data_IF_235703304334
#
_entry.id   IF_235703304334
#
_cell.length_a   1.000
_cell.length_b   1.000
_cell.length_c   1.000
_cell.angle_alpha   90.00
_cell.angle_beta   90.00
_cell.angle_gamma   90.00
#
_symmetry.space_group_name_H-M   'P 1'
#
loop_
_entity.id
_entity.type
_entity.pdbx_description
1 polymer ?
#
# COMPACT_ATOMS: atom_id res chain seq x y z
N UNK A 1 -0.89 24.11 11.02
CA UNK A 1 -0.99 22.61 10.57
C UNK A 1 -1.07 22.34 9.40
N UNK A 2 -0.10 21.70 8.50
CA UNK A 2 0.19 21.70 7.59
C UNK A 2 -1.15 20.53 6.81
N UNK A 3 -2.17 20.78 5.56
CA UNK A 3 -2.42 19.34 5.20
C UNK A 3 -1.67 18.74 4.45
N UNK A 4 -2.00 17.43 4.68
CA UNK A 4 -1.15 16.31 4.04
C UNK A 4 -1.61 15.70 3.51
N UNK A 5 -1.12 16.01 1.61
CA UNK A 5 -1.98 15.07 0.47
C UNK A 5 -0.53 14.45 0.31
N UNK A 6 0.13 13.66 0.56
CA UNK A 6 1.13 12.84 0.08
C UNK A 6 0.75 11.36 -0.16
N UNK A 7 1.37 10.66 -0.71
CA UNK A 7 0.70 9.00 -0.31
C UNK A 7 1.08 8.27 0.23
N UNK A 8 0.73 8.91 1.76
CA UNK A 8 1.30 8.30 2.97
C UNK A 8 2.66 8.59 3.42
N UNK A 9 2.62 9.22 5.33
CA UNK A 9 1.54 9.09 5.45
C UNK A 9 0.61 9.83 5.26
N UNK A 10 -0.94 9.96 5.59
CA UNK A 10 -2.36 10.32 5.08
C UNK A 10 -2.90 11.27 6.40
N UNK A 11 -3.38 12.24 6.10
CA UNK A 11 -4.37 12.63 7.46
C UNK A 11 -5.16 11.59 8.12
N UNK A 12 -5.26 11.97 9.42
CA UNK A 12 -5.49 11.21 10.26
C UNK A 12 -6.87 11.52 10.76
N UNK A 13 -8.09 10.90 10.99
CA UNK A 13 -9.39 11.33 11.80
C UNK A 13 -9.34 11.67 12.73
N UNK A 14 -10.12 12.33 13.59
CA UNK A 14 -10.19 12.76 15.19
C UNK A 14 -10.56 11.79 15.74
N UNK A 15 -11.45 11.03 15.01
CA UNK A 15 -12.30 9.96 16.19
C UNK A 15 -10.99 8.92 16.49
N UNK A 16 -10.13 8.72 15.65
CA UNK A 16 -9.09 7.94 14.95
C UNK A 16 -8.08 8.37 15.99
N UNK A 17 -7.70 9.68 16.35
CA UNK A 17 -6.80 10.19 17.24
C UNK A 17 -7.43 10.15 18.54
N UNK A 18 -8.56 10.21 18.71
CA UNK A 18 -9.36 10.01 19.96
C UNK A 18 -9.38 8.79 20.87
N UNK A 19 -9.24 7.77 20.14
CA UNK A 19 -9.39 6.40 20.18
C UNK A 19 -7.39 5.51 20.52
N UNK A 20 -6.72 6.51 20.41
CA UNK A 20 -5.36 6.50 20.79
C UNK A 20 -5.19 6.85 22.35
N UNK A 21 -5.78 8.23 22.43
CA UNK A 21 -6.00 8.67 24.04
C UNK A 21 -6.36 7.65 25.27
N UNK A 22 -7.15 6.70 24.44
CA UNK A 22 -7.71 5.69 25.63
C UNK A 22 -6.54 5.32 26.36
N UNK A 23 -7.17 5.49 27.76
CA UNK A 23 -6.44 4.82 28.82
C UNK A 23 -5.92 2.96 28.49
N UNK A 24 -4.46 3.25 28.40
CA UNK A 24 -3.79 1.83 28.26
C UNK A 24 -4.06 0.31 29.11
N UNK A 25 -4.49 -0.74 28.77
CA UNK A 25 -4.08 -2.02 29.80
C UNK A 25 -2.85 -2.68 29.78
N UNK A 26 -2.33 -3.60 30.52
CA UNK A 26 -1.35 -4.34 29.83
C UNK A 26 -1.82 -5.27 29.00
N UNK A 27 -1.18 -5.57 27.94
CA UNK A 27 -2.04 -6.62 26.80
C UNK A 27 -1.49 -8.55 27.04
N UNK A 28 -0.73 -8.29 28.44
CA UNK A 28 0.20 -9.63 28.27
C UNK A 28 -0.99 -10.01 29.81
N UNK A 29 -1.68 -9.18 30.27
CA UNK A 29 -2.78 -9.45 31.65
C UNK A 29 -4.00 -9.71 31.36
N UNK A 30 -4.52 -8.51 30.19
CA UNK A 30 -5.68 -7.75 30.21
C UNK A 30 -6.31 -9.23 29.22
N UNK A 31 -6.76 -9.91 29.13
CA UNK A 31 -7.75 -11.00 28.19
C UNK A 31 -8.45 -10.23 27.04
N UNK A 32 -9.41 -9.11 27.54
CA UNK A 32 -10.41 -8.18 27.45
C UNK A 32 -9.10 -7.87 25.81
N UNK A 33 -8.13 -7.16 25.80
CA UNK A 33 -7.19 -6.82 25.54
C UNK A 33 -6.70 -7.63 23.70
N UNK A 34 -7.13 -9.16 24.04
CA UNK A 34 -6.62 -10.08 23.42
C UNK A 34 -7.65 -10.46 22.27
N UNK A 35 -9.10 -10.17 22.72
CA UNK A 35 -9.76 -10.83 22.25
C UNK A 35 -10.39 -9.18 21.13
N UNK A 36 -10.22 -8.03 21.88
CA UNK A 36 -9.86 -6.79 20.99
C UNK A 36 -9.36 -6.97 19.93
N UNK A 37 -8.12 -7.17 20.24
CA UNK A 37 -6.88 -7.64 18.91
C UNK A 37 -7.82 -8.31 18.11
N UNK A 38 -7.71 -9.32 18.67
CA UNK A 38 -8.80 -10.90 17.67
C UNK A 38 -9.75 -10.08 16.36
N UNK A 39 -11.18 -9.64 16.97
CA UNK A 39 -12.20 -8.72 16.77
C UNK A 39 -11.52 -7.81 15.79
N UNK A 40 -10.41 -6.90 15.80
CA UNK A 40 -9.75 -6.20 14.99
C UNK A 40 -9.07 -7.03 14.00
N UNK A 41 -8.45 -8.16 13.64
CA UNK A 41 -7.97 -8.82 12.87
C UNK A 41 -8.83 -9.19 11.94
N UNK A 42 -10.07 -9.84 12.53
CA UNK A 42 -11.32 -10.80 11.74
C UNK A 42 -12.03 -9.71 10.91
N UNK A 43 -12.41 -8.17 11.41
CA UNK A 43 -12.70 -7.43 10.96
C UNK A 43 -11.74 -6.99 9.43
N UNK A 44 -10.27 -7.02 9.96
CA UNK A 44 -9.78 -6.31 8.89
C UNK A 44 -10.04 -7.85 7.64
N UNK A 45 -10.22 -8.92 8.02
CA UNK A 45 -9.93 -10.43 7.23
C UNK A 45 -11.30 -9.98 6.05
N UNK A 46 -12.46 -9.77 6.88
CA UNK A 46 -13.67 -9.77 6.96
C UNK A 46 -13.71 -8.73 5.26
N UNK A 47 -13.43 -7.41 5.73
CA UNK A 47 -13.41 -6.51 4.55
C UNK A 47 -12.70 -6.88 3.76
N UNK A 48 -11.35 -7.75 3.32
CA UNK A 48 -10.76 -8.07 2.37
C UNK A 48 -11.22 -8.96 1.54
N UNK A 49 -12.62 -9.45 1.96
CA UNK A 49 -13.27 -11.24 1.70
C UNK A 49 -12.28 -12.15 1.70
N UNK A 50 -11.90 -12.30 3.04
CA UNK A 50 -11.23 -13.70 3.37
C UNK A 50 -11.55 -14.55 4.48
N UNK A 51 -11.94 -15.71 5.03
CA UNK A 51 -11.51 -16.22 6.24
C UNK A 51 -9.92 -16.27 7.10
N UNK A 52 -9.15 -15.93 5.55
CA UNK A 52 -7.73 -16.50 6.38
C UNK A 52 -6.87 -15.39 7.68
N UNK A 53 -6.39 -15.83 8.47
CA UNK A 53 -5.87 -15.04 9.50
C UNK A 53 -5.58 -14.10 9.22
N UNK A 54 -5.84 -12.54 9.71
CA UNK A 54 -4.98 -11.47 10.53
C UNK A 54 -4.43 -11.70 11.43
N UNK A 55 -2.93 -10.94 10.99
CA UNK A 55 -2.29 -10.35 12.07
C UNK A 55 -1.90 -9.14 12.03
N UNK A 56 -1.58 -8.39 13.16
CA UNK A 56 -1.14 -6.72 13.37
C UNK A 56 0.58 -6.76 13.62
N UNK A 57 1.43 -6.25 13.17
CA UNK A 57 2.83 -6.03 14.16
C UNK A 57 2.52 -4.66 14.19
N UNK A 58 3.62 -4.56 14.94
CA UNK A 58 4.31 -3.19 15.94
C UNK A 58 5.45 -2.72 14.53
N UNK A 59 4.70 -2.26 13.71
CA UNK A 59 5.89 -1.99 12.74
C UNK A 59 5.22 -1.12 11.64
N UNK A 60 5.68 0.10 10.56
CA UNK A 60 4.68 0.04 9.69
C UNK A 60 5.26 -1.09 8.28
N UNK A 61 4.59 -0.80 7.17
CA UNK A 61 3.92 -1.52 6.32
C UNK A 61 5.43 -2.61 5.82
N UNK A 62 6.43 -1.50 5.51
CA UNK A 62 7.93 -2.50 5.48
C UNK A 62 7.87 -4.16 6.29
N UNK A 63 7.55 -3.65 8.11
CA UNK A 63 7.63 -4.30 8.80
C UNK A 63 6.90 -5.66 8.11
N UNK A 64 6.29 -5.50 7.24
CA UNK A 64 4.36 -6.62 6.55
C UNK A 64 5.43 -7.67 5.84
N UNK A 65 5.91 -6.87 4.98
CA UNK A 65 6.84 -6.97 3.35
C UNK A 65 8.18 -7.78 3.95
N UNK A 66 8.55 -7.47 4.85
CA UNK A 66 9.88 -7.83 5.27
C UNK A 66 9.67 -9.77 6.18
N UNK A 67 8.58 -9.27 7.19
CA UNK A 67 7.47 -10.24 7.72
C UNK A 67 7.67 -11.63 6.85
N UNK A 68 6.97 -11.41 6.05
CA UNK A 68 6.35 -12.26 4.75
C UNK A 68 7.77 -12.64 4.43
N UNK A 69 8.71 -12.13 3.54
CA UNK A 69 10.32 -12.85 3.03
C UNK A 69 10.79 -13.65 4.11
N UNK A 70 11.21 -12.99 5.69
CA UNK A 70 11.76 -13.73 6.31
C UNK A 70 10.97 -15.48 6.90
N UNK A 71 9.38 -15.10 6.77
CA UNK A 71 8.67 -16.16 7.14
C UNK A 71 8.67 -17.58 6.15
N UNK A 72 9.13 -17.10 4.58
CA UNK A 72 8.55 -17.79 3.22
C UNK A 72 9.65 -18.47 3.22
N UNK A 73 11.43 -17.42 3.16
CA UNK A 73 12.37 -18.13 2.71
C UNK A 73 13.27 -18.49 3.33
N UNK A 74 13.92 -19.40 2.53
CA UNK A 74 14.83 -20.49 3.38
C UNK A 74 16.25 -20.35 2.32
N UNK A 75 17.21 -20.45 2.94
CA UNK A 75 18.32 -20.50 2.30
C UNK A 75 18.65 -21.25 0.74
N UNK A 76 18.69 -20.69 -0.54
CA UNK A 76 18.79 -21.16 -1.68
C UNK A 76 17.15 -21.41 -2.57
N UNK A 77 16.23 -20.57 -1.97
CA UNK A 77 14.96 -21.17 -2.21
C UNK A 77 14.90 -19.73 -3.47
N UNK A 78 14.30 -20.47 -4.78
CA UNK A 78 14.08 -19.63 -5.37
C UNK A 78 13.00 -18.54 -5.46
N UNK A 79 13.05 -16.97 -5.50
CA UNK A 79 11.54 -16.49 -5.52
C UNK A 79 11.53 -15.63 -6.89
N UNK A 80 10.55 -15.75 -7.42
CA UNK A 80 9.88 -14.31 -8.32
C UNK A 80 9.61 -13.28 -7.87
N UNK A 81 10.42 -11.94 -8.57
CA UNK A 81 10.02 -10.70 -7.80
C UNK A 81 9.58 -9.82 -9.25
N UNK A 82 8.15 -9.90 -9.35
CA UNK A 82 8.02 -8.95 -10.57
C UNK A 82 8.38 -7.76 -9.94
N UNK A 83 9.08 -7.22 -10.89
CA UNK A 83 9.89 -5.71 -10.51
C UNK A 83 9.18 -5.00 -12.01
N UNK A 84 8.42 -3.95 -11.57
CA UNK A 84 7.55 -3.13 -12.62
C UNK A 84 7.21 -1.76 -11.84
N UNK A 85 7.61 -1.56 -10.73
CA UNK A 85 7.47 -0.54 -9.53
C UNK A 85 9.03 -0.62 -8.65
N UNK A 86 9.03 1.00 -7.99
CA UNK A 86 10.25 0.69 -7.13
C UNK A 86 10.20 -0.17 -5.92
N UNK A 87 9.03 -0.23 -5.30
CA UNK A 87 8.39 -1.20 -4.12
C UNK A 87 8.84 -3.20 -4.78
N UNK A 88 8.46 -3.20 -6.28
CA UNK A 88 8.41 -4.95 -6.63
C UNK A 88 9.85 -4.81 -6.74
N UNK A 89 10.60 -4.20 -6.78
CA UNK A 89 12.27 -4.35 -7.18
C UNK A 89 12.89 -4.25 -5.52
N UNK A 90 12.41 -4.10 -4.80
CA UNK A 90 12.72 -3.68 -3.72
C UNK A 90 12.49 -5.09 -2.62
N UNK A 91 11.66 -5.84 -3.06
CA UNK A 91 11.65 -7.49 -2.65
C UNK A 91 12.62 -8.39 -2.85
N UNK A 92 13.60 -7.96 -3.67
CA UNK A 92 14.48 -8.77 -4.01
C UNK A 92 15.48 -8.53 -3.00
N UNK A 93 15.37 -7.31 -1.87
CA UNK A 93 16.89 -7.40 -1.21
C UNK A 93 15.85 -7.82 0.07
N UNK A 94 14.49 -8.51 0.58
CA UNK A 94 14.67 -8.95 1.70
C UNK A 94 14.32 -10.34 1.49
N UNK A 95 14.24 -11.03 0.10
CA UNK A 95 14.30 -12.73 -0.68
C UNK A 95 15.88 -12.63 -0.35
N UNK A 96 16.66 -11.65 -0.40
CA UNK A 96 18.98 -12.16 -0.58
C UNK A 96 19.40 -11.94 0.88
N UNK A 97 18.34 -11.47 1.51
CA UNK A 97 18.90 -10.76 3.36
C UNK A 97 18.40 -12.33 4.03
N UNK A 98 17.07 -12.81 3.95
CA UNK A 98 17.22 -14.14 3.99
C UNK A 98 17.52 -15.50 3.76
N UNK A 99 18.69 -15.32 2.45
CA UNK A 99 19.34 -16.41 1.97
C UNK A 99 18.72 -16.71 0.51
N UNK A 100 17.47 -16.23 0.52
CA UNK A 100 17.13 -16.92 -1.06
C UNK A 100 17.79 -15.95 -2.41
N UNK A 101 17.41 -16.81 -3.63
CA UNK A 101 17.27 -16.25 -4.65
C UNK A 101 16.73 -15.62 -5.67
N UNK A 102 16.76 -14.30 -5.26
CA UNK A 102 15.75 -13.68 -5.92
C UNK A 102 15.37 -13.09 -7.55
N UNK A 103 15.15 -13.96 -8.54
CA UNK A 103 14.93 -13.68 -10.15
C UNK A 103 13.76 -12.43 -10.38
N UNK A 104 14.65 -11.52 -10.90
CA UNK A 104 14.02 -10.68 -11.48
C UNK A 104 13.09 -10.13 -12.70
N UNK A 105 11.36 -10.77 -12.77
CA UNK A 105 10.68 -10.15 -13.80
C UNK A 105 11.07 -8.65 -14.19
N UNK A 106 11.93 -8.39 -14.77
CA UNK A 106 11.87 -6.81 -14.80
C UNK A 106 10.87 -6.01 -15.85
N UNK A 107 10.30 -5.13 -15.84
CA UNK A 107 9.04 -4.63 -16.80
C UNK A 107 9.69 -3.02 -16.91
N UNK A 108 8.86 -2.18 -18.17
CA UNK A 108 8.67 -1.04 -18.21
C UNK A 108 8.18 -0.12 -16.60
N UNK A 109 8.10 0.63 -15.93
CA UNK A 109 7.63 1.06 -14.68
C UNK A 109 6.58 1.72 -15.09
N UNK A 110 5.97 2.17 -16.39
CA UNK A 110 5.05 2.99 -17.06
C UNK A 110 4.09 2.29 -17.37
N UNK A 111 4.21 1.06 -17.46
CA UNK A 111 3.18 0.38 -18.22
C UNK A 111 2.65 -1.09 -17.83
N UNK A 112 1.49 -1.55 -17.38
CA UNK A 112 0.84 -2.47 -16.61
C UNK A 112 2.01 -3.91 -17.25
N UNK A 113 1.75 -5.17 -16.56
CA UNK A 113 2.28 -6.64 -16.63
C UNK A 113 1.31 -7.06 -18.00
N UNK A 114 2.03 -6.95 -18.91
CA UNK A 114 1.27 -7.75 -20.05
C UNK A 114 1.74 -9.15 -19.59
N UNK A 115 -0.06 -9.95 -19.13
CA UNK A 115 -0.35 -11.38 -18.81
C UNK A 115 0.17 -12.45 -19.60
N UNK A 116 0.01 -12.64 -21.16
CA UNK A 116 0.33 -13.01 -22.28
C UNK A 116 1.68 -13.22 -21.68
N UNK A 117 2.63 -12.30 -21.71
CA UNK A 117 4.44 -12.32 -21.93
C UNK A 117 4.77 -13.25 -19.98
N UNK A 118 3.93 -13.27 -18.99
CA UNK A 118 4.24 -13.56 -17.71
C UNK A 118 3.39 -14.74 -17.97
N UNK A 119 2.55 -15.48 -18.88
CA UNK A 119 2.16 -16.74 -18.70
C UNK A 119 2.86 -17.52 -19.81
N UNK A 120 3.69 -16.93 -20.68
CA UNK A 120 5.20 -17.09 -21.85
C UNK A 120 5.59 -17.78 -20.94
N UNK A 121 6.23 -16.76 -20.30
CA UNK A 121 7.53 -16.69 -18.95
C UNK A 121 7.26 -17.55 -18.45
N UNK A 122 6.73 -18.40 -17.47
CA UNK A 122 5.98 -19.22 -16.48
C UNK A 122 5.72 -20.41 -16.67
N UNK A 123 5.58 -20.97 -18.33
CA UNK A 123 5.39 -22.47 -19.18
C UNK A 123 7.04 -23.01 -19.25
N UNK A 124 7.90 -21.58 -19.10
CA UNK A 124 9.53 -22.03 -19.15
C UNK A 124 10.48 -22.04 -17.53
N UNK A 125 9.50 -20.95 -16.61
CA UNK A 125 10.40 -20.54 -15.41
C UNK A 125 9.28 -20.54 -14.48
N UNK A 126 9.28 -21.92 -13.78
CA UNK A 126 8.24 -22.32 -12.42
C UNK A 126 8.61 -22.19 -11.33
N UNK A 127 9.69 -23.06 -11.24
CA UNK A 127 10.45 -23.48 -10.62
C UNK A 127 10.54 -22.83 -9.04
N UNK A 128 9.57 -21.66 -8.81
CA UNK A 128 9.68 -20.84 -7.77
C UNK A 128 8.77 -21.33 -6.50
N UNK A 129 9.23 -21.38 -5.04
CA UNK A 129 8.67 -21.69 -3.76
C UNK A 129 7.47 -20.42 -3.79
N UNK A 130 7.95 -19.13 -4.11
CA UNK A 130 6.80 -18.14 -3.95
C UNK A 130 7.18 -16.95 -5.32
N UNK A 131 6.06 -16.01 -5.27
CA UNK A 131 6.45 -14.88 -6.24
C UNK A 131 5.90 -13.37 -5.35
N UNK A 132 6.59 -12.67 -5.52
CA UNK A 132 6.66 -11.39 -4.60
C UNK A 132 5.30 -10.13 -6.08
N UNK A 133 4.53 -9.57 -5.83
CA UNK A 133 3.98 -9.02 -6.59
C UNK A 133 3.04 -7.32 -5.52
N UNK A 134 3.68 -5.73 -6.09
CA UNK A 134 3.26 -4.71 -5.75
C UNK A 134 1.60 -4.47 -6.29
N UNK A 135 0.91 -4.59 -5.28
CA UNK A 135 -0.38 -4.38 -5.83
C UNK A 135 -0.85 -3.07 -6.34
N UNK A 136 -0.28 -1.96 -5.31
CA UNK A 136 -0.47 -0.48 -5.73
C UNK A 136 1.04 -0.06 -5.27
N UNK A 137 2.17 0.38 -6.50
CA UNK A 137 3.74 1.01 -6.77
C UNK A 137 3.06 2.84 -6.14
N UNK A 138 3.24 3.52 -5.22
CA UNK A 138 3.07 4.78 -4.91
C UNK A 138 4.13 5.61 -5.32
N UNK A 139 5.30 5.49 -5.35
CA UNK A 139 6.69 5.43 -6.27
C UNK A 139 6.07 6.09 -7.54
N UNK A 140 5.15 5.32 -8.74
CA UNK A 140 5.10 5.29 -9.55
C UNK A 140 3.44 5.69 -10.45
N UNK A 141 2.72 4.92 -9.04
CA UNK A 141 1.32 5.24 -9.50
C UNK A 141 0.66 4.19 -10.27
N UNK A 142 1.45 3.29 -9.79
CA UNK A 142 1.10 2.06 -10.89
C UNK A 142 0.35 0.88 -10.00
N UNK A 143 -0.95 0.62 -10.56
CA UNK A 143 -1.98 -0.40 -10.26
C UNK A 143 -1.21 -1.90 -11.36
N UNK A 144 -1.31 -2.56 -10.44
CA UNK A 144 -0.87 -4.55 -10.83
C UNK A 144 -2.18 -5.33 -10.82
N UNK A 145 -2.95 -5.79 -11.60
CA UNK A 145 -3.66 -6.53 -11.36
C UNK A 145 -3.77 -7.91 -11.06
N UNK A 146 -3.73 -7.90 -9.28
CA UNK A 146 -3.69 -8.86 -8.52
C UNK A 146 -4.75 -10.15 -8.64
N UNK A 147 -5.63 -9.72 -9.41
CA UNK A 147 -6.68 -10.10 -9.51
C UNK A 147 -6.99 -11.59 -10.64
N UNK A 148 -5.82 -10.92 -11.65
CA UNK A 148 -5.24 -11.75 -12.91
C UNK A 148 -3.91 -12.54 -12.50
N UNK A 149 -3.00 -11.93 -11.39
CA UNK A 149 -1.61 -12.26 -11.66
C UNK A 149 -1.57 -13.39 -10.44
N UNK A 150 -2.23 -13.34 -9.49
CA UNK A 150 -2.10 -13.83 -8.55
C UNK A 150 -2.50 -15.93 -8.85
N UNK A 151 -4.10 -15.78 -9.38
CA UNK A 151 -4.63 -17.41 -9.65
C UNK A 151 -3.53 -17.48 -10.90
N UNK A 152 -2.49 -16.83 -11.86
CA UNK A 152 -2.01 -17.52 -12.96
C UNK A 152 -0.80 -18.11 -12.21
N UNK A 153 -0.17 -17.25 -11.44
CA UNK A 153 0.79 -17.93 -10.18
C UNK A 153 0.60 -19.20 -9.87
N UNK A 154 -0.60 -19.02 -8.70
CA UNK A 154 -1.17 -20.51 -8.40
C UNK A 154 -1.25 -21.69 -9.55
N UNK A 155 -1.38 -21.07 -10.79
CA UNK A 155 -1.73 -22.26 -11.51
C UNK A 155 -0.43 -23.04 -12.19
N UNK A 156 0.85 -22.34 -11.78
CA UNK A 156 2.13 -22.82 -11.79
C UNK A 156 2.66 -23.30 -10.52
N UNK A 157 2.08 -23.40 -9.40
CA UNK A 157 2.24 -24.20 -8.29
C UNK A 157 3.07 -22.64 -7.09
N UNK A 158 3.32 -21.75 -7.87
CA UNK A 158 3.80 -20.71 -7.25
C UNK A 158 3.17 -19.76 -6.07
N UNK A 159 3.28 -19.79 -5.15
CA UNK A 159 2.50 -19.12 -4.04
C UNK A 159 2.89 -17.68 -4.27
N UNK A 160 2.52 -16.44 -3.40
CA UNK A 160 2.05 -15.52 -3.45
C UNK A 160 2.34 -14.72 -2.36
N UNK A 161 3.07 -13.27 -2.37
CA UNK A 161 3.28 -12.75 -0.96
C UNK A 161 2.88 -11.24 -1.93
N UNK A 162 1.60 -10.26 -1.50
CA UNK A 162 1.43 -9.21 -2.16
C UNK A 162 1.70 -8.37 -1.11
N UNK A 163 2.38 -6.97 -1.95
CA UNK A 163 2.22 -6.04 -1.59
C UNK A 163 1.58 -5.10 -1.50
N UNK A 164 -0.06 -4.95 -0.82
CA UNK A 164 -1.22 -4.02 -0.55
C UNK A 164 -1.01 -2.37 0.63
N UNK A 165 0.34 -2.34 0.58
CA UNK A 165 0.34 -1.51 2.02
C UNK A 165 -0.37 0.21 1.54
N UNK A 166 -0.76 0.40 0.04
CA UNK A 166 -1.38 1.34 -0.60
C UNK A 166 -2.33 0.96 -1.01
N UNK A 167 -2.60 -0.13 -1.64
CA UNK A 167 -3.92 -0.30 -1.86
C UNK A 167 -5.32 -1.22 -1.20
N UNK A 168 -4.51 -1.43 -0.19
CA UNK A 168 -6.35 -2.14 0.71
C UNK A 168 -6.79 -1.10 0.64
N UNK A 169 -7.87 -1.32 0.60
CA UNK A 169 -9.45 -0.47 1.24
C UNK A 169 -9.42 0.61 0.15
N UNK A 170 -8.34 0.71 -0.83
CA UNK A 170 -9.14 1.98 -1.73
C UNK A 170 -8.67 1.18 -2.91
N UNK A 171 -8.37 0.37 -3.12
CA UNK A 171 -8.47 -0.86 -4.37
C UNK A 171 -9.39 -1.60 -4.37
N UNK A 172 -10.38 -2.83 -4.71
CA UNK A 172 -10.53 -3.44 -4.97
C UNK A 172 -10.05 -4.45 -4.40
N UNK A 173 -10.42 -5.77 -3.50
CA UNK A 173 -9.02 -6.59 -2.77
C UNK A 173 -10.19 -7.68 -2.73
N UNK A 174 -10.39 -9.11 -2.75
CA UNK A 174 -11.00 -10.25 -2.71
C UNK A 174 -9.87 -11.56 -2.57
N UNK A 175 -9.58 -11.18 -1.25
CA UNK A 175 -7.95 -12.30 -0.95
C UNK A 175 -8.41 -13.93 -1.94
N UNK A 176 -9.26 -14.54 -0.71
CA UNK A 176 -9.45 -15.09 -1.33
C UNK A 176 -10.13 -15.78 -2.57
N UNK A 177 -11.01 -15.10 -2.98
CA UNK A 177 -11.39 -15.35 -4.65
C UNK A 177 -9.92 -15.20 -5.40
N UNK A 178 -9.20 -14.35 -5.48
CA UNK A 178 -8.39 -14.14 -5.91
C UNK A 178 -6.56 -15.25 -5.81
N UNK A 179 -6.94 -15.85 -4.75
CA UNK A 179 -5.75 -16.85 -4.16
C UNK A 179 -4.33 -16.38 -3.62
N UNK A 180 -4.58 -15.23 -2.98
CA UNK A 180 -3.53 -14.64 -2.55
C UNK A 180 -2.98 -15.16 -1.50
N UNK A 181 -1.82 -15.68 -1.31
CA UNK A 181 -1.30 -16.66 -0.12
C UNK A 181 -1.03 -15.76 1.24
N UNK A 182 0.00 -14.50 0.79
CA UNK A 182 -0.01 -13.78 1.93
C UNK A 182 -0.13 -12.45 1.17
N UNK A 183 -0.49 -11.25 2.09
CA UNK A 183 -1.41 -10.00 2.00
C UNK A 183 -0.66 -9.08 2.78
N UNK A 184 0.03 -8.05 2.50
CA UNK A 184 0.57 -7.36 3.41
C UNK A 184 0.08 -5.65 3.42
N UNK A 185 -0.62 -5.11 4.83
CA UNK A 185 -1.10 -4.12 4.50
C UNK A 185 -0.40 -2.61 5.53
N UNK A 186 -0.52 -1.63 5.32
CA UNK A 186 -0.35 -0.64 6.92
C UNK A 186 -1.56 0.37 6.68
N UNK A 187 -0.75 1.02 7.79
CA UNK A 187 -2.02 2.11 8.58
C UNK A 187 -2.08 3.43 8.72
N UNK A 188 -0.79 3.98 7.73
CA UNK A 188 -0.90 5.15 7.60
C UNK A 188 -1.15 5.39 6.11
N UNK A 189 -1.86 4.59 4.96
CA UNK A 189 -2.30 4.79 4.18
C UNK A 189 -3.36 5.24 3.92
N UNK A 190 -4.13 3.89 3.07
CA UNK A 190 -6.06 4.46 2.62
C UNK A 190 -6.66 4.13 4.24
N UNK A 191 -6.16 3.38 5.02
CA UNK A 191 -6.51 2.92 6.31
C UNK A 191 -6.70 4.64 6.87
N UNK A 192 -5.96 5.48 7.31
CA UNK A 192 -5.56 6.92 7.60
C UNK A 192 -5.37 6.50 9.07
N UNK A 193 -5.08 5.52 9.46
CA UNK A 193 -4.37 5.62 10.78
C UNK A 193 -2.84 5.60 10.88
N UNK A 194 -2.69 6.38 12.00
CA UNK A 194 -0.78 6.89 12.35
C UNK A 194 0.04 5.66 11.72
N UNK A 195 1.15 5.99 11.08
CA UNK A 195 2.27 5.06 10.75
C UNK A 195 2.90 4.57 12.25
N UNK A 196 3.33 3.10 12.33
CA UNK A 196 3.63 2.31 13.08
C UNK A 196 2.86 0.60 13.24
N UNK A 197 1.85 0.40 12.57
CA UNK A 197 1.37 -0.50 12.65
C UNK A 197 1.24 -0.91 10.88
N UNK A 198 1.38 -2.52 10.91
CA UNK A 198 1.09 -3.39 9.84
C UNK A 198 -0.28 -4.55 9.84
N UNK A 199 -0.50 -5.08 9.26
CA UNK A 199 -1.25 -5.90 9.02
C UNK A 199 -1.15 -6.93 8.10
N UNK A 200 -0.99 -8.17 8.02
CA UNK A 200 -0.64 -9.43 7.53
C UNK A 200 -1.85 -10.67 7.15
N UNK A 201 -2.04 -10.44 6.10
CA UNK A 201 -3.01 -11.93 5.79
C UNK A 201 -2.62 -13.24 5.63
N UNK A 202 -2.89 -14.40 5.99
CA UNK A 202 -1.84 -15.13 5.91
C UNK A 202 -2.97 -16.94 5.74
N UNK A 203 -3.00 -17.43 4.64
CA UNK A 203 -3.41 -18.30 3.98
C UNK A 203 -2.99 -19.27 4.68
N UNK A 204 -3.80 -20.65 5.08
CA UNK A 204 -3.42 -21.56 5.38
C UNK A 204 -2.68 -22.51 4.78
N UNK A 205 -2.07 -22.72 3.48
CA UNK A 205 -0.94 -22.86 2.41
C UNK A 205 0.25 -22.16 3.24
N UNK A 206 0.55 -20.84 2.83
CA UNK A 206 1.33 -20.12 3.74
C UNK A 206 0.95 -20.53 5.02
N UNK A 207 0.73 -20.63 6.07
CA UNK A 207 0.84 -21.19 7.53
C UNK A 207 1.97 -22.76 7.11
N UNK A 208 1.37 -23.45 6.66
CA UNK A 208 2.37 -24.51 6.15
C UNK A 208 3.43 -24.82 5.92
N UNK A 209 3.79 -23.62 5.20
CA UNK A 209 4.77 -23.45 4.09
C UNK A 209 5.72 -23.43 5.44
N UNK A 210 5.35 -21.89 6.09
CA UNK A 210 6.15 -21.43 6.83
C UNK A 210 6.35 -22.34 8.65
N UNK A 211 5.51 -23.90 8.51
CA UNK A 211 5.55 -24.57 9.72
C UNK A 211 6.80 -25.94 9.00
N UNK A 212 6.76 -25.98 7.71
CA UNK A 212 7.27 -27.35 7.51
C UNK A 212 8.59 -26.90 7.10
N UNK A 213 9.43 -25.39 7.14
CA UNK A 213 10.50 -24.84 6.85
C UNK A 213 11.32 -26.13 7.47
N UNK A 214 12.82 -26.47 6.78
CA UNK A 214 13.88 -26.96 7.45
C UNK A 214 14.74 -25.95 8.26
N UNK A 215 14.72 -25.10 7.97
CA UNK A 215 15.41 -23.60 9.03
C UNK A 215 14.55 -22.61 9.45
N UNK A 216 15.41 -22.49 11.00
CA UNK A 216 14.56 -21.58 11.81
C UNK A 216 14.59 -19.88 10.84
N UNK A 217 13.50 -19.84 11.01
CA UNK A 217 13.66 -17.98 10.84
C UNK A 217 14.21 -17.01 11.36
N UNK A 218 15.14 -16.47 10.47
CA UNK A 218 16.04 -15.62 11.31
C UNK A 218 15.91 -14.41 11.58
N UNK A 219 14.74 -14.54 12.17
CA UNK A 219 14.17 -13.04 12.90
C UNK A 219 13.34 -13.29 14.16
N UNK A 220 13.09 -12.44 14.90
CA UNK A 220 11.94 -12.37 16.38
C UNK A 220 10.59 -11.95 15.64
N UNK A 221 11.25 -9.93 15.51
CA UNK A 221 10.23 -9.45 15.16
C UNK A 221 9.39 -9.10 14.08
N UNK A 222 10.43 -10.17 12.58
CA UNK A 222 9.84 -10.42 11.10
C UNK A 222 9.32 -12.10 10.87
N UNK A 223 8.83 -12.30 12.41
CA UNK A 223 8.35 -14.16 12.19
C UNK A 223 6.97 -13.93 12.58
N UNK A 224 6.23 -14.38 11.63
CA UNK A 224 4.73 -14.74 11.40
C UNK A 224 4.57 -15.63 12.60
N UNK A 225 5.22 -16.64 12.67
CA UNK A 225 5.31 -18.12 13.49
C UNK A 225 5.00 -17.94 15.07
N UNK A 226 5.54 -16.48 15.47
CA UNK A 226 5.70 -16.31 16.70
C UNK A 226 4.48 -15.94 17.24
N UNK A 227 2.84 -15.49 16.55
CA UNK A 227 1.75 -15.62 16.75
C UNK A 227 1.05 -16.72 16.57
N UNK A 228 1.50 -18.02 16.08
CA UNK A 228 0.63 -19.02 16.07
C UNK A 228 -0.54 -19.53 17.13
N UNK A 229 -0.08 -19.39 18.77
CA UNK A 229 -0.96 -19.42 19.10
C UNK A 229 -1.10 -18.42 20.39
N UNK A 230 -0.90 -17.28 19.89
CA UNK A 230 -1.22 -15.89 21.13
C UNK A 230 -2.51 -15.95 21.59
N UNK A 231 -3.55 -16.09 20.53
CA UNK A 231 -5.47 -16.45 21.32
C UNK A 231 -5.31 -17.52 22.27
N UNK A 232 -4.57 -18.43 21.81
CA UNK A 232 -5.20 -19.96 22.72
C UNK A 232 -4.21 -19.72 23.87
N UNK A 233 -3.27 -19.25 23.95
CA UNK A 233 -2.36 -19.08 25.06
C UNK A 233 -2.43 -17.58 25.84
N UNK A 234 -3.54 -16.69 25.37
CA UNK A 234 -3.49 -15.16 25.69
C UNK A 234 -1.95 -14.64 26.05
N UNK A 235 -1.12 -14.95 25.43
CA UNK A 235 -0.04 -14.91 25.09
C UNK A 235 0.50 -14.06 24.27
N UNK A 236 1.16 -12.86 23.98
CA UNK A 236 1.85 -12.48 22.67
C UNK A 236 3.07 -12.27 22.69
N UNK A 237 3.84 -12.45 21.38
CA UNK A 237 5.23 -12.53 21.36
C UNK A 237 6.26 -11.66 21.87
N UNK A 238 5.52 -10.56 22.03
CA UNK A 238 5.99 -9.22 22.57
C UNK A 238 5.03 -8.18 22.69
N UNK A 239 5.16 -7.05 23.67
CA UNK A 239 4.38 -6.28 23.98
C UNK A 239 3.49 -5.69 23.20
N UNK A 240 2.58 -5.78 23.09
CA UNK A 240 1.53 -4.62 21.76
C UNK A 240 1.61 -3.11 21.98
N UNK A 241 1.29 -3.00 20.93
CA UNK A 241 1.26 -1.13 21.35
C UNK A 241 -0.25 -0.58 21.05
N UNK A 242 -0.93 -0.79 22.21
CA UNK A 242 -2.46 -0.74 22.44
C UNK A 242 -3.02 0.41 22.25
N UNK A 243 -2.52 1.88 22.19
CA UNK A 243 -2.92 2.91 21.45
C UNK A 243 -3.01 2.94 20.37
N UNK A 244 -1.78 2.40 19.35
CA UNK A 244 -1.91 1.96 17.80
C UNK A 244 -2.83 1.23 17.86
N UNK A 245 -3.43 0.22 18.29
CA UNK A 245 -4.02 -0.43 17.53
C UNK A 245 -5.37 -0.24 17.96
N UNK A 246 -5.76 0.59 19.43
CA UNK A 246 -7.15 1.46 19.33
C UNK A 246 -7.43 1.86 18.75
N UNK A 247 -6.35 2.85 17.96
CA UNK A 247 -6.51 3.76 16.47
C UNK A 247 -6.76 3.13 15.48
N UNK A 248 -6.37 1.91 14.84
CA UNK A 248 -6.51 1.22 13.98
C UNK A 248 -7.80 0.91 13.57
N UNK A 249 -8.29 0.15 15.26
CA UNK A 249 -9.62 -0.63 15.22
C UNK A 249 -10.60 0.90 14.89
N UNK A 250 -10.62 1.92 15.16
CA UNK A 250 -11.26 3.20 14.91
C UNK A 250 -11.39 3.50 13.23
N UNK A 251 -10.44 3.28 12.86
CA UNK A 251 -9.87 3.62 11.29
C UNK A 251 -10.21 2.64 10.40
N UNK A 252 -10.46 1.26 10.96
CA UNK A 252 -11.05 0.12 10.13
C UNK A 252 -12.56 0.65 10.35
N UNK A 253 -13.17 0.63 11.73
CA UNK A 253 -14.60 0.71 11.74
C UNK A 253 -15.18 1.99 10.70
N UNK A 254 -14.76 3.09 10.25
CA UNK A 254 -14.45 4.03 9.70
C UNK A 254 -14.71 3.39 8.17
N UNK A 255 -13.97 2.85 7.69
CA UNK A 255 -13.82 2.11 6.81
C UNK A 255 -15.23 1.09 6.12
N UNK A 256 -15.49 0.50 7.71
CA UNK A 256 -16.54 -0.44 7.61
C UNK A 256 -17.93 0.43 7.26
N UNK A 257 -17.71 1.31 8.35
CA UNK A 257 -19.23 2.26 7.92
C UNK A 257 -18.94 2.94 6.51
N UNK A 258 -17.92 3.00 5.43
CA UNK A 258 -18.25 3.81 4.09
C UNK A 258 -18.64 2.88 3.10
N UNK A 259 -19.93 2.36 2.77
CA UNK A 259 -19.92 1.55 1.81
C UNK A 259 -19.26 2.11 0.07
N UNK A 260 -19.06 4.01 -0.03
CA UNK A 260 -18.82 4.53 -0.93
C UNK A 260 -16.90 4.37 -1.17
N UNK A 261 -16.53 4.17 -0.42
CA UNK A 261 -15.31 4.33 -0.36
C UNK A 261 -14.28 4.06 -1.91
N UNK A 262 -14.56 2.77 -2.22
CA UNK A 262 -14.06 2.51 -3.38
C UNK A 262 -14.22 3.29 -4.68
N UNK A 263 -15.55 3.76 -4.85
CA UNK A 263 -15.94 4.48 -5.75
C UNK A 263 -15.69 5.34 -5.40
N UNK A 264 -15.44 6.09 -4.69
CA UNK A 264 -15.75 7.83 -3.92
C UNK A 264 -13.87 8.04 -4.93
N UNK A 265 -13.09 6.61 -4.10
CA UNK A 265 -11.69 6.94 -4.67
C UNK A 265 -11.46 6.68 -6.51
N UNK A 266 -11.88 5.70 -6.58
CA UNK A 266 -11.87 5.93 -8.29
C UNK A 266 -12.42 7.28 -8.99
N UNK A 267 -13.74 7.89 -8.77
CA UNK A 267 -13.74 8.85 -9.30
C UNK A 267 -13.48 10.09 -8.82
N UNK A 268 -12.38 10.10 -7.64
CA UNK A 268 -11.33 11.39 -7.28
C UNK A 268 -10.06 10.97 -8.07
N UNK A 269 -10.16 9.73 -8.64
CA UNK A 269 -8.61 9.49 -9.47
C UNK A 269 -9.00 9.76 -10.69
N UNK A 270 -9.78 9.48 -11.25
CA UNK A 270 -10.46 10.03 -12.77
C UNK A 270 -10.54 11.08 -12.84
N UNK A 271 -11.08 12.30 -12.13
CA UNK A 271 -10.64 13.35 -11.94
C UNK A 271 -9.64 14.50 -11.68
N UNK A 272 -8.63 13.89 -11.39
CA UNK A 272 -7.44 14.02 -11.07
C UNK A 272 -6.94 14.05 -12.09
N UNK A 273 -6.35 12.89 -12.73
CA UNK A 273 -6.39 12.51 -13.91
C UNK A 273 -6.83 13.51 -14.80
N UNK A 274 -7.82 13.36 -15.40
CA UNK A 274 -8.20 14.66 -16.09
C UNK A 274 -7.87 16.27 -15.73
N UNK A 275 -7.91 16.24 -14.59
CA UNK A 275 -6.59 17.54 -14.52
C UNK A 275 -5.78 17.88 -14.54
N UNK A 276 -4.77 16.91 -14.67
CA UNK A 276 -3.63 17.04 -14.82
C UNK A 276 -3.43 17.10 -16.67
N UNK A 277 -4.11 16.02 -17.27
CA UNK A 277 -4.15 16.12 -19.10
C UNK A 277 -4.45 17.07 -19.52
N UNK A 278 -5.72 17.67 -19.16
CA UNK A 278 -6.57 18.90 -19.75
C UNK A 278 -5.85 19.86 -19.04
N UNK A 279 -4.90 20.24 -18.25
CA UNK A 279 -4.23 21.12 -18.41
C UNK A 279 -3.10 21.64 -18.93
N UNK A 280 -3.09 20.34 -19.69
CA UNK A 280 -1.47 20.04 -20.65
C UNK A 280 -0.41 19.69 -20.18
N UNK A 281 -0.52 18.83 -18.63
CA UNK A 281 0.78 18.27 -17.66
C UNK A 281 0.80 16.36 -18.77
N UNK A 282 2.09 15.70 -18.43
CA UNK A 282 1.63 14.72 -18.55
C UNK A 282 1.66 13.98 -17.54
N UNK A 283 0.57 12.48 -17.70
CA UNK A 283 0.97 11.63 -16.19
C UNK A 283 2.61 10.88 -16.44
N UNK A 284 2.65 10.80 -15.58
CA UNK A 284 4.18 9.31 -15.50
C UNK A 284 3.47 7.90 -16.40
N UNK A 285 2.64 7.41 -15.48
CA UNK A 285 2.01 6.20 -16.18
C UNK A 285 1.00 6.29 -17.64
N UNK A 286 1.48 5.23 -18.83
CA UNK A 286 0.24 4.97 -19.70
C UNK A 286 -0.31 4.26 -19.72
N UNK A 287 -0.33 3.02 -18.54
CA UNK A 287 -1.36 2.33 -18.40
C UNK A 287 -1.59 2.10 -16.74
N UNK A 288 -2.33 1.45 -15.88
CA UNK A 288 -2.46 0.80 -14.70
C UNK A 288 -2.50 1.64 -13.86
N UNK A 289 -3.47 2.95 -13.92
CA UNK A 289 -3.29 3.50 -12.85
C UNK A 289 -4.13 3.21 -11.72
N UNK A 290 -3.14 3.68 -10.25
CA UNK A 290 -3.87 3.68 -8.97
C UNK A 290 -5.41 4.47 -8.98
N UNK A 291 -6.34 4.69 -7.84
CA UNK A 291 -7.06 5.10 -7.67
C UNK A 291 -6.78 6.14 -6.37
N UNK A 292 -5.37 5.64 -5.66
CA UNK A 292 -5.03 6.36 -4.35
C UNK A 292 -3.81 6.86 -4.65
N UNK A 293 -3.02 7.76 -5.92
CA UNK A 293 -2.63 8.24 -6.18
C UNK A 293 -2.21 9.06 -7.60
N UNK A 294 -2.78 10.15 -7.88
CA UNK A 294 -2.17 11.01 -9.00
C UNK A 294 -0.44 11.01 -9.22
N UNK A 295 0.31 10.82 -10.00
CA UNK A 295 1.99 10.54 -10.17
C UNK A 295 1.69 11.61 -11.75
N UNK A 296 2.35 12.61 -11.45
CA UNK A 296 2.73 13.34 -13.07
C UNK A 296 3.90 14.06 -13.26
N UNK A 297 4.60 13.96 -14.74
CA UNK A 297 5.34 14.60 -14.79
C UNK A 297 6.27 16.05 -14.65
N UNK A 298 7.25 16.29 -13.82
CA UNK A 298 7.69 17.63 -13.85
C UNK A 298 7.72 18.05 -14.95
N UNK A 299 6.89 19.63 -14.93
CA UNK A 299 7.12 20.35 -16.56
C UNK A 299 8.33 20.88 -16.97
N UNK A 300 8.69 21.25 -18.09
CA UNK A 300 9.82 21.97 -18.25
C UNK A 300 9.92 23.24 -18.05
N UNK A 301 11.02 23.51 -17.10
CA UNK A 301 11.19 25.06 -16.92
C UNK A 301 11.31 25.17 -15.80
N UNK A 302 11.00 23.96 -15.05
CA UNK A 302 10.85 24.35 -13.08
C UNK A 302 11.28 22.77 -12.75
N UNK A 303 11.54 22.85 -11.24
CA UNK A 303 11.77 21.51 -10.98
C UNK A 303 10.80 21.17 -9.58
N UNK A 304 11.11 19.38 -9.26
CA UNK A 304 10.30 18.92 -8.20
C UNK A 304 10.31 19.92 -6.82
N UNK A 305 11.59 20.40 -6.32
CA UNK A 305 11.58 20.90 -5.34
C UNK A 305 10.86 22.86 -5.64
N UNK A 306 10.91 22.97 -6.81
CA UNK A 306 10.45 24.24 -6.71
C UNK A 306 8.87 24.19 -6.30
N UNK A 307 7.83 23.29 -7.11
CA UNK A 307 7.14 22.78 -7.00
C UNK A 307 6.22 22.71 -5.32
N UNK A 308 6.88 21.69 -4.97
CA UNK A 308 6.52 21.29 -4.04
C UNK A 308 6.72 22.36 -2.28
N UNK A 309 8.06 23.27 -2.81
CA UNK A 309 8.12 24.30 -1.32
C UNK A 309 7.22 25.58 -1.86
N UNK A 310 6.94 25.85 -3.30
CA UNK A 310 5.69 26.66 -3.25
C UNK A 310 4.69 26.30 -2.66
N UNK A 311 3.56 25.12 -3.29
CA UNK A 311 2.44 24.74 -2.42
C UNK A 311 2.75 25.02 -1.33
N UNK A 312 3.85 24.06 -0.65
CA UNK A 312 4.15 23.88 0.82
C UNK A 312 4.22 25.56 1.70
N UNK A 313 4.69 26.07 1.27
CA UNK A 313 4.62 27.56 1.60
C UNK A 313 3.84 28.58 1.50
N UNK A 314 3.18 28.72 0.67
CA UNK A 314 1.89 29.60 0.00
C UNK A 314 0.75 29.26 0.48
N UNK A 315 0.36 27.85 0.44
CA UNK A 315 -0.84 27.26 0.41
C UNK A 315 -0.76 25.84 1.49
N UNK A 316 0.32 25.95 2.50
CA UNK A 316 0.42 25.00 3.17
C UNK A 316 -0.31 23.62 3.39
N UNK A 317 -0.25 23.40 2.25
CA UNK A 317 -0.33 21.81 1.59
C UNK A 317 1.18 20.97 1.43
N UNK A 318 1.20 20.06 1.84
CA UNK A 318 2.11 19.37 1.43
C UNK A 318 1.90 18.19 0.60
N UNK A 319 2.49 18.31 -0.77
CA UNK A 319 2.58 17.42 -1.83
C UNK A 319 3.85 16.06 -1.33
N UNK A 320 4.10 15.28 -2.54
CA UNK A 320 5.60 14.56 -2.12
C UNK A 320 5.92 14.28 -3.93
N UNK A 321 7.45 14.63 -4.18
CA UNK A 321 7.89 13.94 -5.41
C UNK A 321 8.19 12.39 -5.00
N UNK A 322 8.89 12.19 -5.82
CA UNK A 322 9.82 10.78 -5.64
C UNK A 322 11.21 10.37 -5.40
N UNK A 323 12.00 9.29 -5.10
CA UNK A 323 12.56 8.69 -4.97
C UNK A 323 13.29 7.68 -5.93
N UNK A 324 14.72 7.35 -6.02
CA UNK A 324 15.22 6.34 -6.49
C UNK A 324 15.46 7.09 -8.13
N UNK A 325 15.35 5.87 -8.94
CA UNK A 325 14.93 6.34 -9.82
C UNK A 325 13.65 7.40 -10.73
N UNK A 326 13.08 7.66 -10.04
CA UNK A 326 12.27 8.93 -9.86
C UNK A 326 12.42 9.99 -9.09
N UNK A 327 13.17 10.34 -8.53
CA UNK A 327 13.87 11.51 -8.06
C UNK A 327 13.94 13.18 -8.72
N UNK A 328 13.00 13.30 -8.43
CA UNK A 328 13.20 15.17 -9.26
C UNK A 328 12.31 14.91 -10.18
N UNK A 329 11.94 13.65 -10.95
CA UNK A 329 11.01 13.70 -11.83
C UNK A 329 9.73 13.84 -12.27
N UNK A 330 9.11 13.52 -10.84
CA UNK A 330 7.36 13.56 -10.74
C UNK A 330 7.33 13.99 -9.32
N UNK A 331 5.70 14.73 -9.60
CA UNK A 331 5.08 15.15 -8.19
C UNK A 331 4.02 13.82 -8.28
N UNK A 332 3.47 13.76 -6.71
CA UNK A 332 2.19 12.70 -6.17
C UNK A 332 1.32 13.34 -5.59
N UNK A 333 0.15 13.29 -5.64
CA UNK A 333 -1.15 13.48 -5.35
C UNK A 333 -1.30 12.13 -4.41
N UNK A 334 -1.46 12.29 -2.99
CA UNK A 334 -1.76 11.41 -2.53
C UNK A 334 -3.51 11.21 -1.87
N UNK A 335 -4.18 11.30 -3.24
CA UNK A 335 -5.65 10.83 -2.07
C UNK A 335 -6.44 9.82 -1.88
N UNK A 336 -5.75 9.31 -1.06
CA UNK A 336 -6.35 7.76 -0.19
C UNK A 336 -6.74 8.12 1.21
N UNK A 337 -7.39 7.36 1.30
CA UNK A 337 -8.50 7.70 2.75
C UNK A 337 -8.73 8.92 2.92
N UNK A 338 -9.00 9.48 4.18
CA UNK A 338 -9.50 10.59 4.72
C UNK A 338 -8.89 11.67 3.58
N UNK A 339 -7.53 11.49 2.42
CA UNK A 339 -7.57 12.68 1.64
C UNK A 339 -8.59 12.49 0.56
N UNK A 340 -8.92 11.07 0.18
CA UNK A 340 -9.73 10.77 -1.28
C UNK A 340 -11.31 11.36 -0.55
N UNK A 341 -11.15 13.11 -0.96
CA UNK A 341 -12.06 14.34 0.02
C UNK A 341 -12.34 15.31 -1.28
N UNK A 342 -13.62 15.85 -1.87
CA UNK A 342 -13.45 16.67 -3.16
C UNK A 342 -12.97 17.51 -2.41
N UNK A 343 -12.74 18.11 -1.45
CA UNK A 343 -12.29 19.87 -0.80
C UNK A 343 -11.06 19.80 -0.78
N UNK A 344 -10.46 18.20 -0.24
CA UNK A 344 -8.85 18.56 -0.21
C UNK A 344 -8.32 18.55 -1.51
N UNK A 345 -8.66 17.45 -2.50
CA UNK A 345 -7.81 17.66 -3.68
C UNK A 345 -8.58 18.65 -4.64
N UNK A 346 -9.39 19.29 -4.48
CA UNK A 346 -9.59 20.63 -5.06
C UNK A 346 -8.94 21.84 -4.79
N UNK A 347 -8.43 21.94 -3.44
CA UNK A 347 -7.69 22.82 -3.01
C UNK A 347 -6.23 22.23 -3.10
N UNK A 348 -5.75 21.26 -3.33
CA UNK A 348 -4.36 20.78 -4.21
C UNK A 348 -4.69 20.97 -5.63
N UNK A 349 -5.05 20.80 -6.44
CA UNK A 349 -5.00 21.95 -8.16
C UNK A 349 -5.50 23.45 -7.97
N UNK A 350 -5.98 23.96 -6.71
CA UNK A 350 -6.01 25.28 -6.50
C UNK A 350 -4.33 25.78 -6.40
N UNK A 351 -3.80 25.23 -5.58
CA UNK A 351 -2.00 25.52 -4.83
C UNK A 351 -1.30 25.34 -6.26
N UNK A 352 -1.66 24.14 -6.80
CA UNK A 352 -0.62 23.82 -7.88
C UNK A 352 -1.16 24.96 -9.33
N UNK A 353 -2.03 25.28 -9.89
CA UNK A 353 -2.78 26.19 -10.79
C UNK A 353 -1.77 27.70 -10.35
N UNK A 354 -1.70 28.07 -8.61
CA UNK A 354 -1.09 29.11 -8.45
C UNK A 354 0.20 29.01 -8.52
N UNK A 355 0.96 28.07 -7.57
CA UNK A 355 2.70 27.78 -7.80
C UNK A 355 2.74 27.48 -9.09
N UNK A 356 2.20 26.77 -10.20
CA UNK A 356 2.97 26.67 -11.29
C UNK A 356 2.85 28.25 -12.30
N UNK A 357 2.18 28.99 -11.84
CA UNK A 357 1.60 30.31 -12.60
C UNK A 357 2.79 30.97 -12.15
N UNK A 358 3.22 31.28 -10.49
CA UNK A 358 4.39 31.82 -10.12
C UNK A 358 5.73 31.75 -10.56
N UNK A 359 5.32 30.43 -10.71
CA UNK A 359 7.08 29.51 -11.50
C UNK A 359 7.21 29.81 -12.84
N UNK A 360 6.21 30.48 -13.70
CA UNK A 360 6.11 30.83 -15.42
C UNK A 360 5.99 29.56 -15.93
N UNK A 361 5.01 28.77 -15.75
CA UNK A 361 4.75 27.20 -16.41
C UNK A 361 3.42 27.65 -16.56
N UNK A 362 3.55 27.54 -18.18
CA UNK A 362 1.85 27.65 -18.79
C UNK A 362 1.02 26.63 -18.98
N UNK A 363 -0.05 26.93 -18.44
CA UNK A 363 -0.76 25.81 -18.07
C UNK A 363 -2.02 25.84 -19.63
N UNK A 364 -2.13 25.19 -20.17
CA UNK A 364 -3.53 25.34 -21.49
C UNK A 364 -5.16 25.23 -20.28
N UNK A 365 -5.49 25.11 -19.35
CA UNK A 365 -6.48 25.13 -18.34
C UNK A 365 -6.04 24.92 -16.70
N UNK A 366 -7.02 25.73 -15.88
CA UNK A 366 -6.62 25.62 -14.26
C UNK A 366 -7.30 24.44 -14.32
N UNK A 367 -6.40 23.27 -13.27
CA UNK A 367 -6.70 22.13 -13.16
C UNK A 367 -7.59 21.75 -12.22
N UNK A 368 -7.79 22.95 -11.30
CA UNK A 368 -8.86 22.76 -10.57
C UNK A 368 -10.48 22.93 -10.99
N UNK A 369 -10.62 24.21 -11.98
CA UNK A 369 -11.78 23.45 -12.66
C UNK A 369 -12.17 22.36 -13.24
N UNK A 370 -10.90 22.02 -14.31
CA UNK A 370 -11.11 20.85 -15.28
C UNK A 370 -11.57 19.32 -13.57
N UNK A 371 -11.19 19.44 -12.57
CA UNK A 371 -11.77 18.57 -11.58
C UNK A 371 -12.46 18.73 -10.54
N UNK A 372 -12.86 20.19 -10.90
CA UNK A 372 -14.48 20.66 -9.98
C UNK A 372 -15.54 20.15 -11.46
N UNK A 373 -15.06 20.54 -12.29
CA UNK A 373 -16.10 20.16 -13.62
C UNK A 373 -16.67 18.59 -13.46
N UNK A 374 -15.20 17.98 -13.89
CA UNK A 374 -14.96 16.37 -13.63
C UNK A 374 -15.81 15.34 -12.34
N UNK A 375 -15.77 16.23 -11.39
CA UNK A 375 -16.55 15.62 -9.82
C UNK A 375 -18.00 15.87 -10.06
N UNK A 376 -18.80 16.51 -11.06
CA UNK A 376 -20.17 16.73 -11.02
C UNK A 376 -20.80 15.52 -11.76
#
# INVERSE_FOLDING_TARGET
MYKIMTPGPTQVAENVRLARSRECTNPDLDESFVEFYKETCEEISRLLHTDNETLILGGEGILGLEAACASMTEPGDRVLVLDNGIYGRGFADFVSMYGGCPELYSRDYRETLDMQKLEAFLKEHHDYKYATVVHGDTPSGMLNDVSAICPLLKKYGIMTVVDSVSASFGEPMRISDWQIDIMCGGSQKVVSAPPGLTFVVISDDAKKAMTERKTPIASFYANLTTFAHYYEEKWFPYTMPISDIYGLRAAIDNIAADPDILARHEKIAEASRKAITGSGLNLYLKSGFSSTVTVFEVPEGTTASAILDGVKKDYNIMLAGSFDVLAGKVIRIGHMGNNADFYNVREVFAALDGTLAKLGVPLKASMEKIFCDSMK
#
